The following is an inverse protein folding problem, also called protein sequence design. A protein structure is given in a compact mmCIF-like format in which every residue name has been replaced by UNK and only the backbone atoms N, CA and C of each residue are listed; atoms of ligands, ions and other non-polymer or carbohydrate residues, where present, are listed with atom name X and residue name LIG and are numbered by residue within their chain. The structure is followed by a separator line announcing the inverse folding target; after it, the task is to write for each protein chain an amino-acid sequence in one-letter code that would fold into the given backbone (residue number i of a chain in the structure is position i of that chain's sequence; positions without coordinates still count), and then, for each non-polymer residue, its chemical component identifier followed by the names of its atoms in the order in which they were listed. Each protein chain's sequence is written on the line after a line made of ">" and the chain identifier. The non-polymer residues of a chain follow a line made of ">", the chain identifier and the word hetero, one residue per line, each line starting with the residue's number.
data_IF_239467005866
#
_entry.id   IF_239467005866
#
_cell.length_a   1.000
_cell.length_b   1.000
_cell.length_c   1.000
_cell.angle_alpha   90.00
_cell.angle_beta   90.00
_cell.angle_gamma   90.00
#
_symmetry.space_group_name_H-M   'P 1'
#
loop_
_entity.id
_entity.type
_entity.pdbx_description
1 polymer ?
#
# COMPACT_ATOMS: atom_id res chain seq x y z
N UNK A 1 18.06 14.70 -5.65
CA UNK A 1 17.72 13.86 -5.68
C UNK A 1 17.06 12.97 -4.64
N UNK A 2 15.21 13.01 -4.94
CA UNK A 2 14.62 12.73 -3.55
C UNK A 2 13.97 11.04 -3.43
N UNK A 3 14.72 10.27 -3.26
CA UNK A 3 14.69 8.55 -3.33
C UNK A 3 14.02 8.29 -1.97
N UNK A 4 14.09 8.77 -0.85
CA UNK A 4 13.62 8.63 0.50
C UNK A 4 12.29 8.08 0.82
N UNK A 5 11.08 8.69 -0.12
CA UNK A 5 9.76 7.84 0.10
C UNK A 5 8.75 8.71 -0.76
N UNK A 6 7.85 8.08 -1.42
CA UNK A 6 6.70 9.00 -2.64
C UNK A 6 5.92 9.74 -1.75
N UNK A 7 6.21 9.37 -0.05
CA UNK A 7 5.33 10.76 0.61
C UNK A 7 6.21 12.38 1.06
N UNK A 8 7.54 12.41 0.33
CA UNK A 8 8.03 13.18 0.44
C UNK A 8 7.74 14.45 -1.04
N UNK A 9 7.16 13.88 -2.31
CA UNK A 9 6.33 14.53 -3.41
C UNK A 9 5.33 15.13 -2.67
N UNK A 10 4.73 16.68 -2.85
CA UNK A 10 3.55 17.41 -2.13
C UNK A 10 2.80 16.73 -3.54
N UNK A 11 1.44 17.45 -3.32
CA UNK A 11 0.71 17.37 -3.90
C UNK A 11 0.60 17.60 -5.80
N UNK A 12 -0.38 16.58 -6.70
CA UNK A 12 -0.06 16.91 -7.84
C UNK A 12 -1.08 18.09 -8.46
N UNK A 13 -0.10 19.34 -8.96
CA UNK A 13 -0.88 20.14 -9.27
C UNK A 13 -2.78 20.25 -9.45
N UNK A 14 -3.04 19.56 -10.32
CA UNK A 14 -3.92 19.19 -10.52
C UNK A 14 -5.20 19.18 -9.61
N UNK A 15 -4.83 17.55 -8.39
CA UNK A 15 -4.96 18.29 -7.03
C UNK A 15 -4.84 19.16 -6.20
N UNK A 16 -4.16 20.27 -6.16
CA UNK A 16 -4.08 21.47 -5.57
C UNK A 16 -5.19 22.46 -6.20
N UNK A 17 -5.46 22.34 -7.62
CA UNK A 17 -6.29 23.32 -8.59
C UNK A 17 -7.96 22.62 -8.07
N UNK A 18 -8.10 21.61 -8.30
CA UNK A 18 -9.43 21.15 -7.68
C UNK A 18 -9.98 21.49 -5.90
N UNK A 19 -8.59 21.22 -5.01
CA UNK A 19 -8.94 21.04 -3.50
C UNK A 19 -9.29 23.17 -3.61
N UNK A 20 -8.61 23.99 -4.28
CA UNK A 20 -8.75 25.48 -4.34
C UNK A 20 -10.15 25.67 -4.57
N UNK A 21 -10.76 24.98 -5.83
CA UNK A 21 -12.28 25.17 -6.52
C UNK A 21 -13.23 24.92 -5.28
N UNK A 22 -13.02 23.62 -5.01
CA UNK A 22 -13.59 23.34 -3.54
C UNK A 22 -14.01 24.31 -2.53
N UNK A 23 -12.77 25.21 -1.74
CA UNK A 23 -12.46 26.07 -0.74
C UNK A 23 -14.03 26.85 -0.57
N UNK A 24 -14.24 27.38 -1.69
CA UNK A 24 -15.38 28.57 -2.25
C UNK A 24 -16.91 28.20 -2.03
N UNK A 25 -16.79 27.01 -2.04
CA UNK A 25 -18.62 26.42 -2.02
C UNK A 25 -19.32 25.98 -0.80
N UNK A 26 -20.04 26.36 -0.63
CA UNK A 26 -21.33 25.39 0.30
C UNK A 26 -21.56 23.82 -0.19
N UNK A 27 -21.15 23.08 0.90
CA UNK A 27 -21.80 21.85 0.46
C UNK A 27 -22.12 21.42 2.12
N UNK A 28 -22.81 20.26 1.50
CA UNK A 28 -23.62 18.80 2.89
C UNK A 28 -21.84 18.41 3.88
N UNK A 29 -22.27 18.35 4.85
CA UNK A 29 -20.71 17.82 5.15
C UNK A 29 -21.16 16.05 5.82
N UNK A 30 -20.02 15.94 6.19
CA UNK A 30 -19.87 14.57 6.90
C UNK A 30 -19.90 13.41 6.01
N UNK A 31 -19.79 13.33 4.68
CA UNK A 31 -19.90 12.74 3.65
C UNK A 31 -21.13 12.42 2.96
N UNK A 32 -21.92 14.12 2.61
CA UNK A 32 -23.46 13.60 2.37
C UNK A 32 -23.49 14.69 1.15
N UNK A 33 -22.57 15.26 0.73
CA UNK A 33 -22.38 16.34 -0.49
C UNK A 33 -22.46 15.21 -2.30
N UNK A 34 -23.13 15.90 -2.72
CA UNK A 34 -23.19 15.27 -4.36
C UNK A 34 -21.88 15.19 -4.92
N UNK A 35 -21.17 15.63 -4.36
CA UNK A 35 -19.42 15.47 -4.40
C UNK A 35 -19.10 14.33 -4.34
N UNK A 36 -19.26 13.84 -3.12
CA UNK A 36 -19.03 12.89 -2.27
C UNK A 36 -20.03 11.18 -2.83
N UNK A 37 -20.79 11.39 -3.20
CA UNK A 37 -21.64 10.50 -3.82
C UNK A 37 -21.43 10.10 -5.26
N UNK A 38 -21.25 11.32 -5.67
CA UNK A 38 -20.78 11.06 -7.13
C UNK A 38 -19.01 9.96 -7.42
N UNK A 39 -18.35 10.31 -6.11
CA UNK A 39 -17.06 9.82 -5.96
C UNK A 39 -17.72 8.15 -5.29
N UNK A 40 -18.27 8.06 -4.35
CA UNK A 40 -18.93 6.49 -4.45
C UNK A 40 -19.38 5.80 -6.10
N UNK A 41 -19.91 6.72 -6.09
CA UNK A 41 -20.39 6.45 -7.63
C UNK A 41 -19.23 5.89 -8.76
N UNK A 42 -18.06 6.82 -8.86
CA UNK A 42 -16.81 6.59 -9.59
C UNK A 42 -15.82 5.43 -8.80
N UNK A 43 -16.25 4.91 -7.59
CA UNK A 43 -15.46 3.83 -7.26
C UNK A 43 -16.49 2.35 -7.77
N UNK A 44 -17.74 2.20 -8.14
CA UNK A 44 -18.77 1.32 -8.59
C UNK A 44 -18.33 1.54 -9.88
N UNK A 45 -17.97 2.18 -10.82
CA UNK A 45 -17.52 2.21 -12.02
C UNK A 45 -16.31 1.08 -12.09
N UNK A 46 -15.10 2.02 -11.41
CA UNK A 46 -13.71 1.49 -11.36
C UNK A 46 -13.75 0.17 -10.89
N UNK A 47 -14.64 -0.43 -9.62
CA UNK A 47 -14.54 -1.70 -9.52
C UNK A 47 -15.87 -2.52 -10.32
N UNK A 48 -16.23 -2.35 -11.24
CA UNK A 48 -17.30 -2.81 -12.17
C UNK A 48 -18.20 -3.55 -11.44
N UNK A 49 -18.74 -2.80 -9.98
CA UNK A 49 -19.90 -3.25 -9.35
C UNK A 49 -20.78 -2.73 -8.30
N UNK A 50 -21.33 -2.71 -7.53
CA UNK A 50 -21.58 -1.89 -6.38
C UNK A 50 -20.45 -2.18 -5.14
N UNK A 51 -19.63 -1.17 -4.77
CA UNK A 51 -18.92 -1.54 -3.25
C UNK A 51 -19.68 -0.26 -2.40
N UNK A 52 -19.32 -0.33 -1.03
CA UNK A 52 -19.38 0.71 -0.34
C UNK A 52 -17.78 1.07 0.37
N UNK A 53 -17.90 2.60 0.55
CA UNK A 53 -16.66 3.46 0.40
C UNK A 53 -16.71 4.67 1.40
N UNK A 54 -15.75 4.70 1.68
CA UNK A 54 -15.67 5.24 3.24
C UNK A 54 -14.30 5.87 3.01
N UNK A 55 -13.92 7.50 3.38
CA UNK A 55 -12.90 8.61 3.11
C UNK A 55 -12.45 8.62 4.70
N UNK A 56 -11.19 8.45 4.83
CA UNK A 56 -10.36 8.46 5.63
C UNK A 56 -9.31 9.20 5.01
N UNK A 57 -8.23 9.72 6.51
CA UNK A 57 -7.24 10.67 6.02
C UNK A 57 -5.76 10.18 6.26
N UNK A 58 -5.99 8.29 6.26
CA UNK A 58 -4.47 7.91 6.49
C UNK A 58 -4.80 6.49 5.74
N UNK A 59 -3.49 6.07 5.42
CA UNK A 59 -3.63 4.73 5.57
C UNK A 59 -3.41 3.86 6.36
N UNK A 60 -2.78 3.93 7.79
CA UNK A 60 -3.16 3.52 9.16
C UNK A 60 -4.62 3.74 9.10
N UNK A 61 -5.47 4.60 8.84
CA UNK A 61 -6.62 4.51 9.68
C UNK A 61 -7.56 3.51 8.63
N UNK A 62 -7.49 3.57 7.51
CA UNK A 62 -8.04 2.96 6.10
C UNK A 62 -7.58 1.19 6.76
N UNK A 63 -6.86 0.64 6.95
CA UNK A 63 -6.00 -0.58 8.03
C UNK A 63 -6.36 -0.51 9.13
N UNK A 64 -6.40 0.18 9.99
CA UNK A 64 -7.04 -0.21 11.10
C UNK A 64 -8.21 -0.47 11.32
N UNK A 65 -9.23 0.60 10.74
CA UNK A 65 -10.68 0.14 10.15
C UNK A 65 -11.15 -1.01 9.78
N UNK A 66 -10.70 -0.94 8.51
CA UNK A 66 -10.65 -2.42 7.86
C UNK A 66 -10.78 -3.66 8.44
N UNK A 67 -9.77 -4.05 9.42
CA UNK A 67 -9.40 -4.99 10.30
C UNK A 67 -10.55 -5.13 11.46
N UNK A 68 -11.03 -3.94 12.26
CA UNK A 68 -11.54 -3.77 13.14
C UNK A 68 -13.22 -4.18 13.12
N UNK A 69 -13.60 -3.49 11.77
CA UNK A 69 -14.70 -4.03 11.00
C UNK A 69 -15.16 -5.43 10.74
N UNK A 70 -14.16 -6.67 10.95
CA UNK A 70 -14.29 -7.93 10.84
C UNK A 70 -14.03 -8.51 12.29
N UNK A 71 -12.88 -7.44 13.31
CA UNK A 71 -12.79 -8.06 14.58
C UNK A 71 -13.76 -8.72 15.26
N UNK A 72 -13.31 -9.61 16.18
CA UNK A 72 -13.84 -10.72 17.38
C UNK A 72 -12.72 -10.51 18.15
N UNK A 73 -13.81 -11.06 19.61
CA UNK A 73 -12.99 -11.50 20.51
C UNK A 73 -11.93 -12.61 20.57
N UNK A 74 -10.34 -11.77 21.11
CA UNK A 74 -9.64 -12.61 20.73
C UNK A 74 -9.03 -13.18 19.21
N UNK A 75 -9.65 -12.51 18.61
CA UNK A 75 -9.36 -12.34 16.94
C UNK A 75 -7.82 -12.34 16.52
N UNK A 76 -7.78 -13.21 15.73
CA UNK A 76 -6.26 -13.16 14.96
C UNK A 76 -6.01 -12.60 13.10
N UNK A 77 -5.55 -12.21 12.90
CA UNK A 77 -5.77 -11.32 11.59
C UNK A 77 -3.79 -12.01 11.09
N UNK A 78 -4.24 -12.62 10.08
CA UNK A 78 -2.72 -13.47 9.35
C UNK A 78 -2.26 -12.14 8.34
N UNK A 79 -0.96 -11.69 8.48
CA UNK A 79 -0.31 -11.09 7.33
C UNK A 79 1.20 -11.46 7.13
N UNK A 80 1.85 -11.14 6.03
CA UNK A 80 3.39 -11.43 5.98
C UNK A 80 4.41 -10.54 7.35
N UNK A 81 5.49 -10.91 7.47
CA UNK A 81 5.97 -10.95 8.54
C UNK A 81 6.60 -9.19 8.66
N UNK A 82 6.46 -8.66 7.31
CA UNK A 82 7.19 -6.98 6.65
C UNK A 82 5.99 -6.33 6.33
N UNK A 83 4.72 -6.98 6.73
CA UNK A 83 3.39 -6.08 6.46
C UNK A 83 3.62 -4.45 7.42
N UNK A 84 3.17 -3.44 7.01
CA UNK A 84 2.96 -2.12 7.50
C UNK A 84 2.04 -2.41 8.90
N UNK A 85 0.92 -3.42 8.81
CA UNK A 85 -0.16 -3.45 9.40
C UNK A 85 0.59 -3.99 10.80
N UNK A 86 1.91 -4.86 10.78
CA UNK A 86 2.55 -5.52 11.69
C UNK A 86 3.80 -4.76 12.49
N UNK A 87 4.63 -3.58 11.69
CA UNK A 87 5.66 -2.84 12.04
C UNK A 87 5.41 -2.01 11.55
N UNK A 88 4.43 -0.69 11.08
CA UNK A 88 4.86 0.49 10.95
C UNK A 88 4.10 1.42 10.94
N UNK A 89 2.63 0.64 12.06
CA UNK A 89 1.59 1.17 12.23
C UNK A 89 1.11 1.92 13.91
N UNK A 90 2.42 1.48 14.50
CA UNK A 90 2.69 1.63 16.27
C UNK A 90 1.23 0.88 16.82
N UNK A 91 1.20 -0.58 16.40
CA UNK A 91 -0.50 -1.02 16.79
C UNK A 91 -1.36 -0.67 16.49
N UNK A 92 -1.93 0.32 15.57
CA UNK A 92 -2.74 1.14 15.79
C UNK A 92 -4.15 -0.24 15.36
N UNK A 93 -3.49 -1.23 14.35
CA UNK A 93 -4.60 -2.26 13.70
C UNK A 93 -4.85 -2.80 14.77
N UNK A 94 -4.13 -2.91 16.09
CA UNK A 94 -4.86 -3.97 17.35
C UNK A 94 -5.36 -2.94 18.28
N UNK A 95 -5.08 -2.16 18.43
CA UNK A 95 -5.96 -0.82 19.25
C UNK A 95 -7.48 -0.57 18.93
N UNK A 96 -7.33 -0.45 17.57
CA UNK A 96 -9.11 -0.30 16.91
C UNK A 96 -9.20 -1.43 16.41
N UNK A 97 -8.85 -2.87 16.76
CA UNK A 97 -9.63 -4.44 16.71
C UNK A 97 -9.79 -4.87 17.91
N UNK A 98 -10.13 -4.11 18.99
CA UNK A 98 -10.17 -4.26 20.53
C UNK A 98 -9.68 -5.44 20.76
N UNK A 99 -8.19 -5.43 20.34
CA UNK A 99 -6.72 -6.24 20.86
C UNK A 99 -7.01 -7.12 20.12
N UNK A 100 -7.45 -7.37 18.76
CA UNK A 100 -7.25 -8.10 18.17
C UNK A 100 -5.45 -8.84 17.91
N UNK A 101 -5.07 -9.97 17.37
CA UNK A 101 -3.45 -10.14 17.21
C UNK A 101 -3.34 -10.06 16.14
N UNK A 102 -2.18 -9.30 15.45
CA UNK A 102 -1.15 -9.61 13.67
C UNK A 102 -0.84 -10.89 14.46
N UNK A 103 -0.83 -11.85 13.54
CA UNK A 103 0.26 -13.17 13.17
C UNK A 103 0.93 -13.00 11.86
N UNK A 104 2.38 -12.99 12.06
CA UNK A 104 3.52 -12.70 11.31
C UNK A 104 3.02 -14.69 10.14
N UNK A 105 3.22 -14.55 9.04
CA UNK A 105 3.48 -15.20 7.99
C UNK A 105 4.32 -15.51 7.19
N UNK A 106 5.64 -16.05 7.67
CA UNK A 106 6.98 -16.02 6.37
C UNK A 106 6.43 -16.51 5.27
N UNK A 107 7.81 -15.66 3.86
CA UNK A 107 7.54 -15.96 2.65
C UNK A 107 8.26 -15.34 1.98
N UNK A 108 9.19 -15.65 0.78
CA UNK A 108 10.59 -14.27 0.29
C UNK A 108 9.55 -13.39 -0.31
N UNK A 109 10.17 -12.43 -0.07
CA UNK A 109 10.04 -10.85 -1.00
C UNK A 109 8.63 -10.33 -0.45
N UNK A 110 8.63 -10.30 0.92
CA UNK A 110 7.42 -9.69 1.37
C UNK A 110 6.11 -10.93 1.00
N UNK A 111 6.09 -11.67 0.69
CA UNK A 111 5.07 -12.34 0.24
C UNK A 111 4.97 -13.44 0.93
N UNK A 112 3.44 -13.75 1.73
CA UNK A 112 3.39 -14.80 2.10
C UNK A 112 2.81 -15.97 1.08
N UNK A 113 3.45 -17.27 1.91
CA UNK A 113 2.87 -18.84 1.07
C UNK A 113 2.12 -19.34 1.36
N UNK A 114 1.51 -19.93 0.50
CA UNK A 114 0.50 -20.71 0.92
C UNK A 114 -0.23 -21.57 1.87
N UNK A 115 1.46 -22.30 1.61
CA UNK A 115 1.83 -23.57 2.58
C UNK A 115 1.85 -22.87 4.27
N UNK A 116 2.53 -21.86 4.02
CA UNK A 116 2.43 -21.11 5.32
C UNK A 116 1.35 -20.63 6.05
N UNK A 117 0.45 -19.83 5.71
CA UNK A 117 -0.51 -19.11 5.51
C UNK A 117 -1.49 -20.20 6.24
N UNK A 118 -1.59 -21.92 5.31
CA UNK A 118 -2.27 -22.75 5.65
C UNK A 118 -1.82 -23.10 7.15
N UNK A 119 -0.54 -23.59 7.31
CA UNK A 119 0.14 -24.40 8.38
C UNK A 119 -0.69 -22.66 9.76
N UNK A 120 0.17 -21.67 9.52
CA UNK A 120 -0.43 -20.70 10.49
C UNK A 120 -1.93 -20.42 11.12
N UNK A 121 -3.00 -21.23 10.24
CA UNK A 121 -4.65 -20.78 10.45
C UNK A 121 -4.86 -22.27 10.98
N UNK A 122 -4.22 -23.38 10.83
CA UNK A 122 -3.73 -24.31 11.57
C UNK A 122 -3.68 -24.35 12.69
N UNK A 123 -3.02 -23.26 13.61
CA UNK A 123 -2.85 -23.50 14.54
C UNK A 123 -3.69 -23.19 15.51
N UNK A 124 -5.00 -22.43 15.50
CA UNK A 124 -6.03 -21.63 15.83
C UNK A 124 -7.00 -22.56 15.97
N UNK A 125 -7.26 -23.76 15.93
CA UNK A 125 -8.46 -24.72 15.29
C UNK A 125 -10.01 -24.21 15.88
N UNK A 126 -11.19 -24.46 15.31
CA UNK A 126 -11.93 -23.26 15.25
C UNK A 126 -12.65 -23.82 17.12
N UNK A 127 -13.48 -23.28 17.59
CA UNK A 127 -14.00 -23.83 18.78
C UNK A 127 -13.08 -23.65 20.01
N UNK A 128 -11.85 -24.13 19.65
CA UNK A 128 -10.46 -24.07 21.05
C UNK A 128 -11.03 -22.47 21.61
N UNK A 129 -11.67 -22.90 23.09
CA UNK A 129 -11.67 -21.70 24.06
C UNK A 129 -10.24 -21.28 25.00
N UNK A 130 -9.41 -21.83 24.58
CA UNK A 130 -8.06 -21.82 25.23
C UNK A 130 -6.92 -20.93 24.13
N UNK A 131 -7.50 -20.77 23.02
CA UNK A 131 -6.83 -19.92 21.83
C UNK A 131 -7.52 -18.99 21.09
N UNK A 132 -7.07 -18.05 20.70
CA UNK A 132 -7.64 -16.96 19.86
C UNK A 132 -7.72 -17.83 18.68
N UNK A 133 -8.87 -16.07 17.93
CA UNK A 133 -9.92 -17.40 16.74
C UNK A 133 -9.11 -16.30 15.51
N UNK A 134 -8.67 -17.16 14.44
CA UNK A 134 -8.92 -16.85 13.01
C UNK A 134 -10.18 -15.62 13.01
N UNK A 135 -9.51 -14.57 12.12
CA UNK A 135 -10.58 -13.46 11.65
C UNK A 135 -10.35 -12.97 10.23
N UNK A 136 -9.43 -12.75 10.07
CA UNK A 136 -8.68 -12.09 8.17
C UNK A 136 -7.49 -12.54 8.43
N UNK A 137 -7.47 -12.31 6.77
CA UNK A 137 -6.21 -12.00 5.91
C UNK A 137 -6.13 -11.08 5.94
N UNK A 138 -4.61 -10.93 5.77
CA UNK A 138 -4.46 -9.45 5.06
C UNK A 138 -3.14 -9.42 4.00
N UNK A 139 -3.21 -9.02 2.83
CA UNK A 139 -2.16 -9.14 1.71
C UNK A 139 -1.96 -7.34 1.71
N UNK A 140 -0.05 -7.18 1.29
CA UNK A 140 -0.18 -5.82 0.98
C UNK A 140 0.39 -5.55 -0.71
N UNK A 141 -0.51 -4.68 -1.48
CA UNK A 141 -0.14 -4.71 -3.03
C UNK A 141 0.21 -3.39 -3.43
N UNK A 142 1.28 -2.56 -3.39
CA UNK A 142 2.70 -3.73 -3.86
C UNK A 142 3.27 -3.89 -2.46
N UNK A 143 3.96 -4.52 -2.36
CA UNK A 143 4.69 -5.50 -0.68
C UNK A 143 5.86 -4.03 -0.69
N UNK A 144 5.91 -4.21 1.05
CA UNK A 144 6.92 -3.01 1.33
C UNK A 144 8.43 -3.56 1.15
N UNK A 145 8.60 -4.26 0.50
CA UNK A 145 9.82 -4.74 -0.33
C UNK A 145 10.17 -4.57 -1.98
N UNK A 146 9.22 -3.62 -2.42
CA UNK A 146 8.69 -3.61 -3.29
C UNK A 146 8.67 -4.30 -4.83
N UNK A 147 8.03 -5.49 -4.23
CA UNK A 147 7.33 -6.79 -5.06
C UNK A 147 5.71 -6.73 -4.96
N UNK A 148 5.43 -7.50 -5.91
CA UNK A 148 4.08 -7.17 -6.52
C UNK A 148 3.37 -8.60 -6.53
N UNK A 149 2.30 -8.91 -5.90
CA UNK A 149 1.79 -10.72 -5.97
C UNK A 149 1.08 -10.62 -7.32
N UNK A 150 1.09 -11.43 -7.82
CA UNK A 150 0.51 -12.02 -8.95
C UNK A 150 -0.80 -12.41 -8.88
N UNK A 151 -1.77 -12.10 -10.01
CA UNK A 151 -3.35 -12.22 -9.82
C UNK A 151 -3.23 -14.22 -9.20
N UNK A 152 -2.75 -15.32 -9.76
CA UNK A 152 -2.47 -16.88 -9.07
C UNK A 152 -2.20 -16.44 -7.67
N UNK A 153 -1.09 -15.39 -7.64
CA UNK A 153 -0.78 -15.66 -6.01
C UNK A 153 -1.64 -15.03 -5.24
N UNK A 154 -2.53 -14.25 -5.45
CA UNK A 154 -3.88 -13.49 -4.89
C UNK A 154 -4.90 -14.27 -4.83
N UNK A 155 -5.13 -15.25 -5.92
CA UNK A 155 -6.19 -16.85 -5.55
C UNK A 155 -5.46 -17.64 -5.02
N UNK A 156 -4.43 -17.97 -4.78
CA UNK A 156 -4.00 -19.21 -4.17
C UNK A 156 -4.25 -18.67 -2.13
N UNK A 157 -3.65 -17.72 -1.67
CA UNK A 157 -4.08 -17.02 -0.42
C UNK A 157 -5.74 -16.84 -0.33
N UNK A 158 -6.33 -16.33 -1.30
CA UNK A 158 -7.84 -16.44 -1.15
C UNK A 158 -8.50 -17.55 -1.10
N UNK A 159 -8.18 -18.32 -1.84
CA UNK A 159 -8.45 -19.77 -1.74
C UNK A 159 -8.53 -20.68 -0.07
N UNK A 160 -7.01 -20.34 0.05
CA UNK A 160 -7.27 -20.27 1.95
C UNK A 160 -7.88 -19.55 2.91
N UNK A 161 -8.29 -18.55 2.55
CA UNK A 161 -9.09 -17.56 3.36
C UNK A 161 -10.38 -18.00 3.50
N UNK A 162 -11.22 -18.33 2.33
CA UNK A 162 -11.75 -18.96 2.04
C UNK A 162 -12.75 -20.21 2.58
N UNK A 163 -11.05 -20.76 2.59
CA UNK A 163 -11.74 -22.44 3.02
C UNK A 163 -11.63 -22.49 4.74
N UNK A 164 -11.37 -21.25 5.37
CA UNK A 164 -11.31 -20.95 6.80
C UNK A 164 -12.66 -19.61 7.16
N UNK A 165 -13.10 -19.46 5.92
CA UNK A 165 -14.67 -18.45 6.03
C UNK A 165 -14.04 -16.89 7.03
N UNK A 166 -12.65 -16.74 6.31
CA UNK A 166 -11.83 -15.83 6.92
C UNK A 166 -12.30 -14.55 5.69
N UNK A 167 -12.44 -13.48 5.65
CA UNK A 167 -12.12 -12.16 4.74
C UNK A 167 -11.04 -11.86 4.74
N UNK A 168 -10.60 -11.50 3.19
CA UNK A 168 -9.26 -11.26 2.95
C UNK A 168 -9.08 -9.36 2.77
N UNK A 169 -8.20 -9.31 3.63
CA UNK A 169 -8.40 -8.04 3.18
C UNK A 169 -6.96 -7.04 2.37
N UNK A 170 -6.90 -6.34 1.57
CA UNK A 170 -5.57 -6.04 0.65
C UNK A 170 -5.47 -4.43 1.64
N UNK A 171 -3.84 -4.09 1.84
CA UNK A 171 -4.10 -3.14 1.61
C UNK A 171 -2.88 -2.48 0.63
N UNK A 172 -3.65 -1.59 0.13
CA UNK A 172 -3.34 -0.96 -1.31
C UNK A 172 -2.59 0.55 -1.00
N UNK A 173 -1.57 0.89 -0.03
CA UNK A 173 -1.25 2.08 -0.04
C UNK A 173 -0.65 2.42 -1.37
N UNK A 174 0.16 1.84 -2.18
CA UNK A 174 0.86 1.35 -3.62
C UNK A 174 -0.42 0.64 -4.33
N UNK A 175 -1.58 0.67 -4.49
CA UNK A 175 -2.73 0.39 -5.43
C UNK A 175 -2.35 0.51 -6.88
N UNK A 176 -2.30 1.43 -7.24
CA UNK A 176 -1.94 2.21 -8.68
C UNK A 176 -0.65 1.58 -9.12
N UNK A 177 0.23 1.73 -8.20
CA UNK A 177 1.23 0.97 -8.94
C UNK A 177 1.70 -0.33 -9.07
N UNK A 178 0.85 -1.40 -8.16
CA UNK A 178 0.40 -2.65 -8.74
C UNK A 178 -0.28 -2.88 -9.36
N UNK A 179 -0.93 -2.25 -10.10
CA UNK A 179 -2.34 -2.34 -11.18
C UNK A 179 -1.21 -2.09 -12.68
N UNK A 180 -0.53 -1.06 -12.56
CA UNK A 180 0.36 -0.51 -13.92
C UNK A 180 1.42 -1.57 -13.63
N UNK A 181 2.34 -2.08 -12.78
CA UNK A 181 3.03 -3.33 -12.89
C UNK A 181 2.25 -4.67 -13.56
N UNK A 182 0.76 -5.39 -12.96
CA UNK A 182 0.18 -6.31 -13.69
C UNK A 182 -0.13 -6.26 -14.97
N UNK A 183 -0.85 -4.67 -15.42
CA UNK A 183 -1.13 -4.45 -16.89
C UNK A 183 -2.61 -4.96 -16.44
N UNK A 184 -3.36 -4.94 -15.57
CA UNK A 184 -4.71 -4.89 -15.06
C UNK A 184 -5.39 -4.26 -14.68
N UNK A 185 -6.96 -4.28 -14.18
CA UNK A 185 -7.77 -3.28 -13.88
C UNK A 185 -7.82 -3.88 -12.48
N UNK A 186 -9.25 -2.28 -11.63
CA UNK A 186 -9.39 -2.75 -10.34
C UNK A 186 -9.51 -4.13 -9.85
N UNK A 187 -10.80 -4.56 -10.63
CA UNK A 187 -12.09 -5.56 -10.26
C UNK A 187 -11.08 -6.99 -10.75
N UNK A 188 -10.23 -7.37 -11.73
CA UNK A 188 -9.31 -8.34 -12.01
C UNK A 188 -8.34 -8.07 -10.45
N UNK A 189 -8.16 -7.52 -9.68
CA UNK A 189 -6.94 -7.14 -8.91
C UNK A 189 -7.72 -7.96 -7.53
N UNK A 190 -8.98 -7.20 -7.29
CA UNK A 190 -9.79 -7.44 -5.86
C UNK A 190 -10.48 -8.61 -5.77
N UNK A 191 -11.80 -8.05 -6.27
CA UNK A 191 -13.14 -8.86 -5.56
C UNK A 191 -12.78 -9.97 -6.60
N UNK A 192 -12.85 -10.24 -8.02
CA UNK A 192 -12.44 -11.46 -9.06
C UNK A 192 -11.29 -12.26 -8.38
N UNK A 193 -10.92 -11.82 -7.55
CA UNK A 193 -9.77 -12.57 -7.01
C UNK A 193 -10.49 -12.83 -5.48
N UNK A 194 -11.16 -12.34 -5.08
CA UNK A 194 -11.71 -13.00 -3.82
C UNK A 194 -10.93 -12.20 -2.48
N UNK A 195 -10.41 -10.98 -2.45
CA UNK A 195 -10.59 -9.57 -1.93
C UNK A 195 -11.88 -8.78 -1.29
N UNK A 196 -12.27 -9.20 -0.14
CA UNK A 196 -13.10 -8.54 0.52
C UNK A 196 -13.16 -7.07 0.55
N UNK A 197 -12.05 -6.65 1.21
CA UNK A 197 -12.09 -5.43 1.43
C UNK A 197 -10.47 -4.40 1.24
N UNK A 198 -10.67 -3.71 0.75
CA UNK A 198 -9.30 -2.92 0.29
C UNK A 198 -9.10 -1.41 0.95
N UNK A 199 -7.95 -1.17 1.78
CA UNK A 199 -7.60 0.07 1.98
C UNK A 199 -6.93 0.29 0.46
N UNK A 200 -7.71 1.91 -0.57
CA UNK A 200 -7.27 2.30 -1.19
C UNK A 200 -6.66 3.63 -1.39
N UNK A 201 -5.19 3.40 -1.09
CA UNK A 201 -4.16 4.60 -1.46
C UNK A 201 -4.24 5.26 -2.50
N UNK A 202 -4.17 6.92 -2.03
CA UNK A 202 -4.12 7.62 -3.19
C UNK A 202 -2.93 9.03 -2.70
N UNK A 203 -2.54 9.17 -1.47
CA UNK A 203 -1.89 10.04 -0.69
C UNK A 203 -0.48 9.94 -1.27
N UNK A 204 0.25 9.04 -2.00
CA UNK A 204 1.48 8.42 -1.52
C UNK A 204 1.62 8.78 -3.50
N UNK A 205 0.85 8.38 -4.06
CA UNK A 205 0.63 8.70 -5.66
C UNK A 205 0.03 10.28 -5.87
N UNK A 206 -0.18 11.38 -5.25
CA UNK A 206 0.32 12.42 -6.23
C UNK A 206 -0.99 13.29 -5.28
N UNK A 207 -1.94 12.40 -4.26
CA UNK A 207 -3.21 13.16 -3.29
C UNK A 207 -2.12 13.87 -2.03
N UNK A 208 -3.05 15.12 -1.52
CA UNK A 208 -2.51 15.41 -0.23
C UNK A 208 -2.48 15.15 0.96
N UNK A 209 -4.20 13.95 1.19
CA UNK A 209 -4.62 13.26 2.03
C UNK A 209 -6.08 12.82 1.86
N UNK A 210 -5.67 11.74 0.89
CA UNK A 210 -7.07 10.96 0.11
C UNK A 210 -6.64 9.12 0.35
N UNK A 211 -7.45 8.69 1.37
CA UNK A 211 -7.23 7.22 1.22
C UNK A 211 -9.25 6.74 1.65
N UNK A 212 -9.21 5.36 1.08
CA UNK A 212 -10.54 4.69 1.07
C UNK A 212 -10.81 3.38 1.50
N UNK A 213 -11.59 3.11 2.20
CA UNK A 213 -11.70 1.57 2.74
C UNK A 213 -12.95 1.22 1.45
N UNK A 214 -12.58 0.44 0.79
CA UNK A 214 -13.65 -0.29 -0.20
C UNK A 214 -14.34 -1.80 -0.06
N UNK A 215 -15.34 -1.92 0.44
CA UNK A 215 -15.83 -2.96 0.71
C UNK A 215 -16.48 -3.50 -0.58
N UNK A 216 -16.01 -4.64 -0.85
CA UNK A 216 -16.60 -5.38 -2.33
C UNK A 216 -18.19 -6.14 -2.32
N UNK A 217 -18.92 -6.07 -0.72
CA UNK A 217 -19.60 -6.32 -0.70
C UNK A 217 -20.21 -5.07 0.40
N UNK A 218 -20.87 -4.54 0.01
CA UNK A 218 -21.66 -3.33 1.01
C UNK A 218 -22.15 -4.22 2.05
N UNK A 219 -22.98 -4.92 2.15
CA UNK A 219 -23.04 -5.64 3.47
C UNK A 219 -22.18 -5.30 4.20
N UNK A 220 -21.45 -6.14 4.50
CA UNK A 220 -19.75 -5.81 5.10
C UNK A 220 -19.79 -4.67 5.96
N UNK A 221 -20.10 -3.75 5.29
CA UNK A 221 -19.84 -2.22 5.90
C UNK A 221 -20.58 -1.28 6.76
N UNK A 222 -21.38 -2.46 7.49
CA UNK A 222 -22.82 -2.22 8.05
C UNK A 222 -22.35 -1.06 9.65
N UNK A 223 -21.31 -1.44 10.36
CA UNK A 223 -20.71 -0.81 11.15
C UNK A 223 -19.65 0.05 10.94
N UNK A 224 -19.25 -0.20 9.99
CA UNK A 224 -17.70 1.33 9.96
C UNK A 224 -18.15 2.65 9.91
N UNK A 225 -19.59 3.25 9.20
CA UNK A 225 -19.86 4.68 9.75
C UNK A 225 -19.45 5.13 11.06
N UNK A 226 -20.04 3.93 12.24
CA UNK A 226 -19.91 4.36 13.64
C UNK A 226 -18.96 4.37 14.04
N UNK A 227 -17.57 3.22 13.30
CA UNK A 227 -16.32 2.92 13.41
C UNK A 227 -15.73 4.04 13.56
N UNK A 228 -15.81 4.89 11.89
CA UNK A 228 -15.24 5.93 11.65
C UNK A 228 -15.07 7.15 12.22
N UNK A 229 -16.47 7.20 12.48
CA UNK A 229 -16.79 8.81 13.90
C UNK A 229 -16.26 8.23 14.93
N UNK A 230 -16.10 7.02 15.45
CA UNK A 230 -15.36 7.19 16.44
C UNK A 230 -13.85 7.02 16.94
N UNK A 231 -13.39 6.71 15.55
CA UNK A 231 -12.06 6.66 15.69
C UNK A 231 -11.59 8.12 14.92
N UNK A 232 -12.42 9.77 14.89
CA UNK A 232 -12.32 10.30 14.85
C UNK A 232 -11.35 10.89 12.95
N UNK A 233 -11.88 9.85 12.26
CA UNK A 233 -11.79 9.81 10.61
C UNK A 233 -12.99 10.34 9.96
N UNK A 234 -13.89 10.58 10.66
CA UNK A 234 -15.06 11.15 9.78
C UNK A 234 -15.01 13.06 10.11
N UNK A 235 -14.50 13.25 8.74
CA UNK A 235 -14.56 14.58 8.49
C UNK A 235 -15.03 15.55 8.38
N UNK A 236 -15.94 16.77 9.07
CA UNK A 236 -17.20 17.57 8.81
C UNK A 236 -16.81 18.03 7.18
N UNK A 237 -15.68 18.15 6.41
CA UNK A 237 -15.50 18.70 4.99
C UNK A 237 -14.53 17.26 4.20
N UNK A 238 -15.75 15.93 4.12
CA UNK A 238 -15.19 14.75 3.74
C UNK A 238 -15.23 15.20 2.23
N UNK A 239 -15.76 16.15 1.85
CA UNK A 239 -15.83 16.71 0.49
C UNK A 239 -14.16 17.13 -0.65
N UNK A 240 -13.46 17.05 0.86
CA UNK A 240 -12.22 17.71 0.51
C UNK A 240 -10.95 16.35 -0.12
N UNK A 241 -11.46 15.32 0.62
CA UNK A 241 -10.70 13.72 0.50
C UNK A 241 -11.86 13.65 -1.00
N UNK A 242 -13.09 13.82 -1.30
CA UNK A 242 -13.90 13.33 -2.16
C UNK A 242 -13.26 14.03 -3.44
N UNK A 243 -12.72 15.56 -3.75
CA UNK A 243 -11.93 16.53 -4.56
C UNK A 243 -11.05 16.15 -4.83
N UNK A 244 -9.98 15.54 -3.97
CA UNK A 244 -8.77 14.76 -4.57
C UNK A 244 -9.45 13.76 -5.04
N UNK A 245 -10.19 12.92 -5.05
CA UNK A 245 -10.66 11.70 -5.66
C UNK A 245 -10.72 11.91 -7.52
N UNK A 246 -11.54 13.06 -7.25
CA UNK A 246 -12.46 13.60 -8.58
C UNK A 246 -11.33 13.42 -9.32
N UNK A 247 -10.17 14.30 -9.12
CA UNK A 247 -8.87 15.37 -9.88
C UNK A 247 -8.18 13.77 -10.10
N UNK A 248 -7.89 13.36 -9.14
CA UNK A 248 -7.07 11.94 -9.18
C UNK A 248 -7.56 10.77 -10.58
N UNK A 249 -8.84 10.69 -10.67
CA UNK A 249 -9.73 9.74 -11.27
C UNK A 249 -9.63 10.56 -12.70
N UNK A 250 -9.87 11.94 -12.78
CA UNK A 250 -9.89 12.19 -14.29
C UNK A 250 -9.09 12.40 -14.77
N UNK A 251 -9.46 11.47 -16.36
CA UNK A 251 -8.60 11.29 -17.45
C UNK A 251 -7.45 10.32 -16.87
N UNK A 252 -7.62 9.46 -16.41
CA UNK A 252 -6.63 8.04 -15.84
C UNK A 252 -5.34 8.83 -15.01
N UNK A 253 -5.40 10.16 -15.06
CA UNK A 253 -3.87 11.02 -13.94
C UNK A 253 -3.44 9.80 -12.90
N UNK A 254 -4.58 8.96 -11.81
CA UNK A 254 -4.01 7.69 -11.21
C UNK A 254 -3.19 7.03 -11.80
N UNK A 255 -3.46 6.44 -12.68
CA UNK A 255 -2.53 5.70 -13.83
C UNK A 255 -1.50 5.88 -13.70
N UNK A 256 -1.25 7.15 -14.96
CA UNK A 256 -0.15 8.26 -15.46
C UNK A 256 0.91 8.06 -14.54
N UNK A 257 0.58 8.83 -13.17
CA UNK A 257 1.33 8.77 -11.96
C UNK A 257 1.93 7.46 -11.58
N UNK A 258 1.02 6.84 -11.69
CA UNK A 258 1.67 5.62 -10.61
C UNK A 258 2.82 4.39 -11.96
N UNK A 259 2.05 4.88 -13.07
CA UNK A 259 3.28 4.42 -14.19
C UNK A 259 4.56 4.68 -14.30
N UNK A 260 4.66 6.72 -14.04
CA UNK A 260 5.80 7.40 -14.03
C UNK A 260 6.69 6.88 -12.83
N UNK A 261 6.28 6.67 -11.89
CA UNK A 261 7.16 6.27 -10.82
C UNK A 261 7.51 5.33 -10.91
N UNK A 262 6.83 4.48 -11.74
CA UNK A 262 7.00 2.98 -11.75
C UNK A 262 8.08 2.76 -12.97
N UNK A 263 8.26 3.42 -13.94
CA UNK A 263 9.31 3.79 -15.12
C UNK A 263 10.41 3.98 -14.80
N UNK A 264 10.32 5.11 -13.75
CA UNK A 264 11.56 5.78 -12.81
C UNK A 264 12.43 4.81 -12.24
N UNK A 265 11.53 3.91 -11.25
CA UNK A 265 12.24 2.92 -10.67
C UNK A 265 13.02 1.31 -11.98
N UNK A 266 12.23 1.49 -12.80
CA UNK A 266 12.90 0.64 -13.76
C UNK A 266 13.86 1.22 -14.58
N UNK A 267 14.11 2.47 -14.83
CA UNK A 267 15.34 2.88 -14.87
C UNK A 267 16.51 2.84 -13.88
N UNK A 268 16.40 3.19 -12.85
CA UNK A 268 17.04 3.14 -11.85
C UNK A 268 17.26 1.84 -11.67
N UNK A 269 16.75 0.37 -11.39
CA UNK A 269 16.78 -0.68 -11.71
C UNK A 269 17.95 -1.44 -12.94
N UNK A 270 17.79 -0.68 -14.00
CA UNK A 270 18.44 -1.31 -15.29
C UNK A 270 19.45 -0.50 -15.45
N UNK A 271 19.86 0.98 -14.71
CA UNK A 271 21.33 1.38 -14.66
C UNK A 271 21.98 0.78 -13.06
N UNK A 272 21.21 0.46 -11.82
CA UNK A 272 22.05 -0.53 -10.74
C UNK A 272 22.30 -1.43 -11.25
N UNK A 273 21.86 -2.38 -12.39
CA UNK A 273 22.39 -3.59 -12.68
C UNK A 273 23.29 -3.94 -13.70
N UNK A 274 24.09 -2.72 -14.08
CA UNK A 274 24.70 -2.16 -15.27
C UNK A 274 26.45 -1.52 -14.17
N UNK A 275 25.96 -1.18 -12.78
CA UNK A 275 26.75 -0.06 -12.06
C UNK A 275 27.89 -1.66 -11.75
N UNK A 276 29.76 -0.79 -11.29
CA UNK A 276 29.97 -1.74 -10.66
C UNK A 276 30.35 -1.77 -8.84
N UNK A 277 29.39 -0.58 -8.40
CA UNK A 277 29.48 -0.26 -7.10
C UNK A 277 28.16 -0.29 -6.16
N UNK A 278 27.28 -1.12 -6.87
CA UNK A 278 25.92 -1.09 -6.69
C UNK A 278 25.27 -2.58 -7.17
N UNK A 279 24.20 -3.16 -6.41
CA UNK A 279 23.70 -4.36 -7.09
C UNK A 279 22.22 -4.33 -6.20
N UNK A 280 21.34 -4.98 -6.79
CA UNK A 280 19.61 -5.33 -6.21
C UNK A 280 20.24 -6.00 -5.22
N UNK A 281 19.26 -5.78 -3.94
CA UNK A 281 19.39 -7.22 -2.99
C UNK A 281 18.66 -8.20 -3.38
N UNK A 282 17.55 -7.87 -3.85
CA UNK A 282 16.64 -8.77 -4.55
C UNK A 282 15.47 -8.30 -5.82
N UNK A 283 14.90 -8.97 -6.47
CA UNK A 283 14.10 -8.35 -7.50
C UNK A 283 13.11 -7.26 -6.96
N UNK A 284 12.40 -6.36 -7.74
CA UNK A 284 11.42 -5.18 -7.24
C UNK A 284 11.12 -4.67 -8.87
N UNK A 285 8.97 -4.86 -8.09
CA UNK A 285 8.08 -4.24 -9.66
C UNK A 285 7.99 -3.59 -9.46
N UNK A 286 8.03 -2.65 -8.42
CA UNK A 286 7.11 -0.97 -8.14
C UNK A 286 7.84 -0.09 -8.49
N UNK A 287 7.54 0.90 -7.73
CA UNK A 287 8.11 2.22 -7.21
C UNK A 287 9.52 2.25 -6.48
N UNK A 288 9.41 1.26 -5.58
CA UNK A 288 10.69 0.45 -4.53
C UNK A 288 11.54 -0.37 -4.79
N UNK A 289 12.93 0.06 -4.68
CA UNK A 289 14.19 -0.58 -4.99
C UNK A 289 15.25 -0.74 -3.15
N UNK A 290 15.45 -2.19 -3.14
CA UNK A 290 16.32 -2.32 -2.39
C UNK A 290 17.66 -2.36 -2.89
N UNK A 291 18.93 -1.65 -3.02
CA UNK A 291 19.78 -1.47 -3.39
C UNK A 291 21.60 -1.64 -2.40
N UNK A 292 22.25 -2.65 -2.95
CA UNK A 292 23.25 -2.40 -1.97
C UNK A 292 24.44 -1.94 -2.63
N UNK A 293 24.51 -1.00 -1.75
CA UNK A 293 26.14 0.41 -1.79
C UNK A 293 27.41 -0.22 -1.22
N UNK A 294 28.51 0.18 -1.80
CA UNK A 294 29.42 0.59 -1.21
C UNK A 294 29.49 1.61 -0.39
N UNK A 295 30.12 2.03 0.84
CA UNK A 295 29.43 2.87 1.25
C UNK A 295 29.89 3.95 1.39
N UNK A 296 31.01 4.24 0.79
CA UNK A 296 31.80 5.02 0.49
C UNK A 296 30.85 5.96 -1.08
N UNK A 297 30.25 5.27 -2.12
CA UNK A 297 28.96 5.64 -2.84
C UNK A 297 27.89 6.43 -2.07
N UNK A 298 27.29 5.37 -1.16
CA UNK A 298 26.35 5.98 -0.50
C UNK A 298 26.85 7.31 0.32
N UNK A 299 27.96 7.59 0.41
CA UNK A 299 28.07 8.52 1.32
C UNK A 299 28.14 9.63 0.29
N UNK A 300 28.88 9.58 -0.61
CA UNK A 300 28.90 10.51 -2.19
C UNK A 300 27.93 10.86 -2.52
N UNK A 301 26.69 9.61 -2.65
CA UNK A 301 25.41 10.19 -3.11
C UNK A 301 25.22 11.08 -2.25
N UNK A 302 24.66 10.88 -0.87
CA UNK A 302 23.88 12.07 0.28
C UNK A 302 24.78 13.49 0.16
N UNK A 303 26.43 13.05 -0.25
CA UNK A 303 26.92 14.28 0.15
C UNK A 303 26.16 15.48 -1.55
N UNK A 304 26.20 14.60 -2.31
CA UNK A 304 25.52 14.95 -3.59
C UNK A 304 23.82 15.24 -3.99
N UNK A 305 23.73 15.69 -2.32
CA UNK A 305 21.94 16.00 -2.27
C UNK A 305 21.45 14.44 -2.31
N UNK A 306 21.73 13.54 -2.96
CA UNK A 306 20.60 12.38 -2.67
C UNK A 306 19.95 12.06 -1.21
N UNK A 307 18.72 11.62 -1.23
CA UNK A 307 18.13 11.64 -0.28
C UNK A 307 17.33 9.93 -0.47
N UNK A 308 17.36 9.25 0.93
CA UNK A 308 17.58 7.98 0.72
C UNK A 308 17.50 7.63 2.41
N UNK A 309 16.71 6.20 2.31
CA UNK A 309 17.28 5.64 3.75
C UNK A 309 17.77 4.33 3.75
N UNK A 310 18.89 4.20 4.92
CA UNK A 310 19.46 3.33 5.13
C UNK A 310 18.76 1.98 5.34
N UNK A 311 18.47 0.81 4.97
CA UNK A 311 17.46 -0.39 5.72
C UNK A 311 18.40 -1.50 6.18
N UNK A 312 17.77 -2.23 7.15
CA UNK A 312 18.35 -2.96 7.88
C UNK A 312 18.16 -4.50 6.29
N UNK A 313 19.28 -4.76 6.75
CA UNK A 313 19.60 -6.16 6.24
C UNK A 313 18.98 -7.53 6.44
N UNK A 314 18.00 -8.14 5.64
CA UNK A 314 17.10 -9.19 6.17
C UNK A 314 18.14 -10.42 6.51
N UNK A 315 17.52 -11.11 7.41
CA UNK A 315 18.77 -11.98 7.84
C UNK A 315 19.03 -13.22 6.71
N UNK A 316 17.60 -13.37 6.15
CA UNK A 316 17.94 -14.29 5.25
C UNK A 316 17.82 -13.99 3.42
N UNK A 317 18.78 -12.91 3.85
CA UNK A 317 19.30 -12.09 2.49
C UNK A 317 19.72 -13.12 1.44
N UNK A 318 19.94 -13.36 0.28
CA UNK A 318 20.08 -14.67 -0.24
C UNK A 318 21.54 -13.86 -0.74
N UNK A 319 22.11 -12.77 -0.79
CA UNK A 319 23.57 -12.37 -0.90
C UNK A 319 23.84 -11.51 0.31
N UNK A 320 24.87 -11.67 1.76
CA UNK A 320 24.89 -11.09 2.40
C UNK A 320 25.54 -9.66 2.70
N UNK A 321 25.59 -8.78 3.23
CA UNK A 321 26.47 -7.41 2.91
C UNK A 321 27.63 -7.86 3.47
N UNK A 322 28.39 -7.14 2.61
CA UNK A 322 30.07 -7.28 2.85
C UNK A 322 30.59 -6.14 4.20
N UNK A 323 31.51 -6.36 4.74
CA UNK A 323 32.10 -4.87 5.69
C UNK A 323 31.53 -3.53 4.79
N UNK A 324 32.13 -3.58 4.07
CA UNK A 324 32.12 -2.29 3.15
C UNK A 324 31.26 -1.91 2.41
N UNK A 325 29.60 -2.40 2.47
CA UNK A 325 28.32 -2.39 2.14
C UNK A 325 27.45 -1.71 2.26
N UNK A 326 26.45 -1.28 2.39
CA UNK A 326 25.29 -1.05 2.99
C UNK A 326 24.07 -0.95 1.98
N UNK A 327 22.44 -1.43 2.97
CA UNK A 327 21.52 -1.69 2.21
C UNK A 327 20.86 -0.45 2.10
N UNK A 328 20.45 0.03 0.64
CA UNK A 328 19.33 1.52 1.37
C UNK A 328 18.33 0.94 0.39
N UNK A 329 17.09 1.50 0.74
CA UNK A 329 15.45 1.89 -0.16
C UNK A 329 15.57 3.42 -0.06
N UNK A 330 15.59 2.61 -1.99
CA UNK A 330 15.04 3.93 -2.72
C UNK A 330 13.65 3.72 -3.45
N UNK A 331 12.58 5.08 -3.34
CA UNK A 331 11.67 5.48 -3.60
C UNK A 331 11.12 5.82 -4.97
N UNK A 332 10.39 5.91 -5.98
CA UNK A 332 10.01 6.60 -6.58
C UNK A 332 8.71 7.25 -6.55
N UNK A 333 8.42 8.59 -7.16
CA UNK A 333 7.17 9.19 -7.08
C UNK A 333 6.85 9.38 -8.62
N UNK A 334 6.17 10.05 -8.52
CA UNK A 334 5.09 10.99 -9.50
C UNK A 334 5.96 12.10 -10.02
N UNK A 335 6.89 12.63 -8.85
CA UNK A 335 7.77 13.86 -9.40
C UNK A 335 9.17 13.60 -9.45
N UNK A 336 9.88 12.41 -9.54
CA UNK A 336 11.04 11.99 -9.69
C UNK A 336 11.17 12.13 -11.37
N UNK A 337 12.39 12.80 -11.74
CA UNK A 337 13.10 13.37 -12.26
C UNK A 337 13.84 12.41 -13.27
N UNK A 338 13.79 12.05 -14.75
CA UNK A 338 15.12 11.09 -15.53
C UNK A 338 16.23 11.69 -14.90
N UNK A 339 16.52 13.24 -14.72
CA UNK A 339 18.09 14.02 -14.12
C UNK A 339 18.27 13.67 -13.21
N UNK A 340 16.95 13.54 -11.90
CA UNK A 340 17.58 12.83 -10.81
C UNK A 340 17.81 11.17 -10.70
N UNK A 341 17.25 10.44 -11.71
CA UNK A 341 17.38 9.37 -12.16
C UNK A 341 19.46 8.95 -12.33
N UNK A 342 19.77 9.85 -13.36
CA UNK A 342 20.85 9.73 -14.47
C UNK A 342 21.72 10.46 -13.04
N UNK A 343 21.39 11.31 -12.40
CA UNK A 343 22.40 11.58 -11.52
C UNK A 343 23.02 10.71 -10.71
N UNK A 344 21.95 9.98 -9.62
CA UNK A 344 22.23 9.46 -9.07
C UNK A 344 22.91 7.85 -9.70
N UNK A 345 22.63 7.57 -10.76
CA UNK A 345 23.70 6.32 -11.73
C UNK A 345 24.54 6.92 -11.64
N UNK A 346 24.85 8.17 -12.20
CA UNK A 346 26.52 8.42 -12.33
C UNK A 346 27.37 8.72 -11.38
N UNK A 347 26.92 8.78 -10.34
CA UNK A 347 27.61 8.49 -8.60
C UNK A 347 27.84 7.08 -8.51
N UNK A 348 26.54 5.78 -8.69
CA UNK A 348 26.91 4.37 -8.82
C UNK A 348 27.93 3.78 -9.68
N UNK A 349 28.53 4.55 -11.11
CA UNK A 349 29.32 4.29 -11.78
C UNK A 349 28.56 3.16 -12.95
N UNK A 350 27.43 3.12 -12.56
CA UNK A 350 26.09 3.25 -13.87
C UNK A 350 26.52 3.52 -15.38
N UNK A 351 26.75 3.00 -16.57
CA UNK A 351 27.21 3.48 -17.63
C UNK A 351 26.35 3.54 -18.27
#
# INVERSE_FOLDING_TARGET
>A
MFFASDNWAGAHPAINERLMKESTRFAAAYGTSELDKAIEQKFNEIFEREVAVFFVGTGTAANSLALASVARPGGIAFCHSEAHVIEDECGAPVYFSNASRLMPVAGPNGKMLPENLSAAIRRFPPGSIHQGQPMAVTVTQATEVGTVYSLDEIDAISAIAKQHNLPLHMDGARFANALMTLGTNPAEMTWKRGVDILSFGATKNGCWCAEAIVYMDPKMAKDLPFMRKRSAQLFSKTRFIAAQFEAYFHDGLWLALAGHANAMASRLRAGVETSNSARLAWPTQSNELFVVLQKETAIAAKQQGAHFYDWVAPHDMAEPLQDNETLVRLVTSFATSEADVDSFLAICGAA
#
